data_IF_655023468728
#
_entry.id   IF_655023468728
#
_cell.length_a   1.000
_cell.length_b   1.000
_cell.length_c   1.000
_cell.angle_alpha   90.00
_cell.angle_beta   90.00
_cell.angle_gamma   90.00
#
_symmetry.space_group_name_H-M   'P 1'
#
loop_
_entity.id
_entity.type
_entity.pdbx_description
1 polymer ?
#
# COMPACT_ATOMS: atom_id res chain seq x y z
N UNK A 1 -6.78 7.29 -14.83
CA UNK A 1 -5.43 7.32 -14.55
C UNK A 1 -5.07 7.94 -13.55
N UNK A 2 -3.76 7.74 -12.72
CA UNK A 2 -3.71 8.22 -11.32
C UNK A 2 -2.49 9.11 -11.43
N UNK A 3 -2.31 10.37 -11.20
CA UNK A 3 -1.42 11.10 -11.09
C UNK A 3 -1.05 12.43 -10.27
N UNK A 4 0.57 11.60 -9.98
CA UNK A 4 1.37 12.61 -8.56
C UNK A 4 2.36 13.65 -9.62
N UNK A 5 2.36 14.66 -8.72
CA UNK A 5 3.62 16.23 -9.39
C UNK A 5 4.69 15.63 -8.75
N UNK A 6 5.86 15.71 -8.50
CA UNK A 6 7.02 16.01 -7.74
C UNK A 6 7.53 17.18 -7.97
N UNK A 7 7.74 18.32 -7.28
CA UNK A 7 8.04 19.47 -7.90
C UNK A 7 9.11 20.28 -6.75
N UNK A 8 9.44 21.33 -7.28
CA UNK A 8 10.73 21.86 -6.52
C UNK A 8 12.00 21.26 -6.38
N UNK A 9 11.84 20.42 -7.61
CA UNK A 9 13.43 19.17 -7.20
C UNK A 9 14.48 20.54 -7.56
N UNK A 10 15.77 20.13 -6.97
CA UNK A 10 16.94 21.44 -6.74
C UNK A 10 17.67 20.87 -8.18
N UNK A 11 17.87 22.22 -9.05
CA UNK A 11 18.66 22.23 -9.97
C UNK A 11 20.07 21.24 -9.71
N UNK A 12 20.40 21.21 -8.56
CA UNK A 12 21.99 20.07 -9.03
C UNK A 12 21.59 18.37 -8.79
N UNK A 13 20.49 17.83 -8.50
CA UNK A 13 19.49 16.86 -8.67
C UNK A 13 19.36 16.39 -9.99
N UNK A 14 20.18 15.75 -10.89
CA UNK A 14 18.94 14.91 -11.82
C UNK A 14 18.27 14.25 -11.67
N UNK A 15 16.89 14.14 -12.15
CA UNK A 15 15.77 13.82 -12.26
C UNK A 15 15.97 12.13 -12.60
N UNK A 16 16.39 12.65 -14.25
CA UNK A 16 17.08 11.46 -15.21
C UNK A 16 18.06 10.43 -14.77
N UNK A 17 18.89 10.77 -13.68
CA UNK A 17 20.09 9.96 -13.39
C UNK A 17 19.37 9.49 -12.16
N UNK A 18 18.54 9.67 -11.42
CA UNK A 18 17.84 9.49 -10.40
C UNK A 18 17.01 7.84 -10.94
N UNK A 19 16.33 8.19 -11.70
CA UNK A 19 14.93 7.58 -12.32
C UNK A 19 16.06 6.22 -12.67
N UNK A 20 16.49 6.73 -13.46
CA UNK A 20 17.52 5.33 -13.84
C UNK A 20 18.26 4.61 -12.58
N UNK A 21 19.00 5.20 -11.62
CA UNK A 21 19.04 4.67 -10.40
C UNK A 21 18.19 3.80 -10.20
N UNK A 22 17.00 3.73 -10.11
CA UNK A 22 15.87 3.42 -9.20
C UNK A 22 14.98 2.85 -10.43
N UNK A 23 15.62 2.14 -11.46
CA UNK A 23 14.91 1.06 -12.56
C UNK A 23 14.43 1.91 -13.47
N UNK A 24 13.93 2.69 -13.55
CA UNK A 24 13.35 3.39 -14.73
C UNK A 24 13.97 3.44 -16.23
N UNK A 25 13.27 2.80 -17.22
CA UNK A 25 14.01 2.89 -18.29
C UNK A 25 13.19 3.87 -19.31
N UNK A 26 14.11 4.87 -20.19
CA UNK A 26 13.71 6.03 -21.18
C UNK A 26 13.49 5.28 -22.49
N UNK A 27 12.11 5.73 -22.28
CA UNK A 27 11.13 5.43 -24.05
C UNK A 27 10.63 6.70 -24.30
N UNK A 28 11.28 7.12 -25.77
CA UNK A 28 11.15 8.58 -26.06
C UNK A 28 11.41 9.42 -24.86
N UNK A 29 10.26 10.38 -25.23
CA UNK A 29 10.21 11.43 -24.02
C UNK A 29 9.98 10.94 -22.68
N UNK A 30 9.67 9.98 -22.21
CA UNK A 30 8.80 9.43 -21.06
C UNK A 30 9.93 8.15 -20.01
N UNK A 31 10.30 8.11 -18.70
CA UNK A 31 10.39 7.25 -18.02
C UNK A 31 9.49 5.83 -18.10
N UNK A 32 9.81 4.75 -17.72
CA UNK A 32 8.99 3.98 -17.63
C UNK A 32 9.40 2.63 -16.91
N UNK A 33 8.87 2.72 -15.57
CA UNK A 33 9.02 1.50 -14.48
C UNK A 33 8.05 0.63 -14.79
N UNK A 34 8.38 -0.78 -15.09
CA UNK A 34 8.25 -1.82 -15.09
C UNK A 34 7.86 -3.18 -13.90
N UNK A 35 7.21 -3.33 -13.36
CA UNK A 35 7.59 -4.96 -11.84
C UNK A 35 6.36 -5.81 -11.88
N UNK A 36 6.58 -6.62 -12.38
CA UNK A 36 5.27 -7.46 -12.85
C UNK A 36 3.93 -6.87 -13.47
N UNK A 37 3.21 -6.69 -12.85
CA UNK A 37 1.79 -6.02 -13.46
C UNK A 37 1.86 -4.20 -12.79
N UNK A 38 2.69 -3.78 -12.55
CA UNK A 38 2.43 -2.38 -12.15
C UNK A 38 4.00 -1.83 -13.35
N UNK A 39 2.65 -0.47 -13.61
CA UNK A 39 3.64 0.03 -14.59
C UNK A 39 3.58 1.47 -14.13
N UNK A 40 4.51 2.21 -13.98
CA UNK A 40 4.62 3.74 -13.87
C UNK A 40 5.13 4.27 -14.97
N UNK A 41 4.53 5.66 -15.42
CA UNK A 41 5.17 6.39 -16.63
C UNK A 41 5.26 7.97 -15.83
N UNK A 42 7.01 8.04 -16.49
CA UNK A 42 6.99 9.76 -15.60
C UNK A 42 7.41 10.03 -16.61
N UNK A 43 7.11 11.59 -16.28
CA UNK A 43 6.62 13.03 -17.56
C UNK A 43 7.95 13.64 -16.95
N UNK A 44 9.26 14.30 -17.18
CA UNK A 44 9.65 15.43 -16.44
C UNK A 44 9.42 16.65 -17.09
N UNK A 45 9.20 17.66 -16.90
CA UNK A 45 8.81 18.68 -16.82
C UNK A 45 10.10 19.37 -17.65
N UNK A 46 10.04 20.14 -18.84
CA UNK A 46 11.11 20.92 -19.84
C UNK A 46 11.94 21.71 -18.88
N UNK A 47 11.23 22.69 -17.67
CA UNK A 47 12.39 22.96 -16.76
C UNK A 47 13.16 22.15 -16.12
N UNK A 48 13.21 20.86 -16.02
CA UNK A 48 13.84 19.60 -15.38
C UNK A 48 13.72 19.97 -13.66
N UNK A 49 12.42 20.42 -13.04
CA UNK A 49 12.34 20.92 -12.04
C UNK A 49 11.17 20.04 -11.45
N UNK A 50 10.37 19.39 -12.58
CA UNK A 50 9.61 18.71 -11.97
C UNK A 50 9.24 17.43 -12.28
N UNK A 51 8.49 16.38 -12.09
CA UNK A 51 8.23 14.93 -12.40
C UNK A 51 6.85 14.86 -12.10
N UNK A 52 6.43 14.29 -12.73
CA UNK A 52 4.60 13.50 -13.10
C UNK A 52 4.81 12.10 -13.64
N UNK A 53 4.18 11.57 -12.30
CA UNK A 53 4.44 9.97 -12.09
C UNK A 53 2.94 9.40 -12.26
N UNK A 54 2.57 9.08 -14.02
CA UNK A 54 1.35 8.31 -13.65
C UNK A 54 1.42 6.95 -13.62
N UNK A 55 -0.19 6.30 -12.68
CA UNK A 55 -0.13 4.81 -12.83
C UNK A 55 -1.32 4.20 -12.72
N UNK A 56 -2.03 3.19 -12.97
CA UNK A 56 -3.07 2.77 -13.02
C UNK A 56 -3.61 2.83 -11.83
N UNK A 57 -5.46 2.95 -12.03
CA UNK A 57 -6.44 2.98 -11.15
C UNK A 57 -6.47 1.75 -10.62
N UNK A 58 -6.23 0.72 -11.63
CA UNK A 58 -6.99 -0.36 -11.31
C UNK A 58 -5.76 -1.24 -10.33
N UNK A 59 -5.20 -1.08 -9.00
CA UNK A 59 -4.66 -1.84 -8.88
C UNK A 59 -5.19 -2.61 -7.25
N UNK A 60 -4.32 -3.69 -6.85
CA UNK A 60 -4.88 -4.02 -5.70
C UNK A 60 -4.45 -3.62 -4.55
N UNK A 61 -4.59 -3.28 -3.48
CA UNK A 61 -3.77 -3.04 -2.38
C UNK A 61 -2.25 -3.40 -2.30
N UNK A 62 -1.97 -4.42 -2.43
CA UNK A 62 -0.10 -4.63 -2.57
C UNK A 62 0.56 -4.44 -3.53
N UNK A 63 -0.49 -3.70 -4.70
CA UNK A 63 0.45 -3.26 -5.64
C UNK A 63 0.35 -1.77 -5.60
N UNK A 64 -0.67 -1.22 -4.69
CA UNK A 64 -0.79 0.45 -4.50
C UNK A 64 0.54 0.50 -3.23
N UNK A 65 0.83 0.02 -2.47
CA UNK A 65 1.67 -0.70 -1.66
C UNK A 65 3.74 -0.69 -2.29
N UNK A 66 3.21 -1.31 -3.50
CA UNK A 66 4.55 -0.97 -4.08
C UNK A 66 4.73 0.34 -4.44
N UNK A 67 3.77 0.99 -5.37
CA UNK A 67 3.92 2.17 -6.09
C UNK A 67 4.24 2.91 -4.88
N UNK A 68 3.41 3.30 -4.06
CA UNK A 68 3.69 4.00 -2.86
C UNK A 68 4.28 4.23 -2.28
N UNK A 69 5.30 3.31 -2.04
CA UNK A 69 6.69 2.63 -1.31
C UNK A 69 7.84 3.69 -2.62
N UNK A 70 7.39 3.06 -3.92
CA UNK A 70 8.64 3.53 -5.05
C UNK A 70 8.30 4.94 -4.71
N UNK A 71 6.95 6.05 -4.70
CA UNK A 71 6.80 7.68 -4.91
C UNK A 71 7.46 8.31 -3.46
N UNK A 72 7.04 7.30 -2.68
CA UNK A 72 7.86 8.03 -1.28
C UNK A 72 9.16 8.24 -1.14
N UNK A 73 10.04 6.80 -2.36
CA UNK A 73 11.57 7.02 -2.34
C UNK A 73 12.25 7.78 -3.05
N UNK A 74 10.99 8.25 -4.57
CA UNK A 74 11.92 9.65 -5.12
C UNK A 74 11.77 10.70 -4.66
N UNK A 75 10.64 10.92 -3.45
CA UNK A 75 10.16 12.23 -3.07
C UNK A 75 11.11 12.13 -2.06
N UNK A 76 12.05 11.50 -1.18
CA UNK A 76 13.25 11.57 -0.34
C UNK A 76 14.33 11.94 -1.30
N UNK A 77 14.58 11.02 -2.26
CA UNK A 77 15.98 11.17 -2.76
C UNK A 77 15.95 12.64 -4.07
N UNK A 78 14.55 13.31 -4.54
CA UNK A 78 15.04 14.43 -4.97
C UNK A 78 14.47 15.37 -3.77
N UNK A 79 14.47 14.93 -2.63
CA UNK A 79 13.94 16.00 -1.55
C UNK A 79 13.20 16.84 -2.30
N UNK A 80 11.72 16.14 -2.84
CA UNK A 80 10.84 17.11 -3.91
C UNK A 80 9.80 17.12 -2.43
N UNK A 81 9.21 18.55 -2.87
CA UNK A 81 7.83 18.42 -2.31
C UNK A 81 6.63 17.73 -3.69
N UNK A 82 5.51 17.64 -2.99
CA UNK A 82 4.61 16.93 -3.81
C UNK A 82 3.03 17.49 -4.01
N UNK A 83 2.39 16.88 -4.67
CA UNK A 83 0.85 17.16 -4.97
C UNK A 83 0.66 15.69 -5.95
N UNK A 84 -0.64 15.97 -4.74
CA UNK A 84 -1.15 14.32 -5.00
C UNK A 84 -2.72 14.40 -5.21
N UNK A 85 -3.51 15.15 -5.33
CA UNK A 85 -4.56 15.32 -5.72
C UNK A 85 -5.10 14.97 -6.81
N UNK A 86 -4.72 14.26 -7.67
CA UNK A 86 -4.87 13.65 -8.77
C UNK A 86 -4.96 12.33 -8.79
N UNK A 87 -4.01 11.68 -7.23
CA UNK A 87 -4.63 10.65 -6.97
C UNK A 87 -5.16 9.55 -5.95
N UNK A 88 -6.69 10.37 -5.94
CA UNK A 88 -7.37 9.73 -5.27
C UNK A 88 -7.76 8.26 -5.10
N UNK A 89 -7.66 7.79 -4.02
CA UNK A 89 -7.65 6.04 -3.79
C UNK A 89 -9.09 5.64 -3.45
N UNK A 90 -9.52 6.66 -2.74
CA UNK A 90 -11.09 6.48 -1.97
C UNK A 90 -11.29 7.53 -0.76
N UNK A 91 -12.04 7.17 0.18
CA UNK A 91 -12.15 8.28 1.23
C UNK A 91 -12.09 7.30 2.55
N UNK A 92 -11.84 7.56 3.65
CA UNK A 92 -11.74 7.41 4.83
C UNK A 92 -13.03 7.59 5.55
N UNK A 93 -13.36 6.98 6.99
CA UNK A 93 -15.09 7.01 7.57
C UNK A 93 -15.44 8.79 7.98
N UNK A 94 -14.51 9.58 7.66
CA UNK A 94 -14.28 10.55 7.96
C UNK A 94 -15.19 12.13 7.08
N UNK A 95 -15.19 11.16 5.37
CA UNK A 95 -15.31 11.87 4.76
C UNK A 95 -14.15 12.37 4.02
N UNK A 96 -12.74 12.24 4.43
CA UNK A 96 -11.35 13.26 4.18
C UNK A 96 -10.75 12.10 2.72
N UNK A 97 -10.41 12.37 1.72
CA UNK A 97 -9.97 11.53 0.76
C UNK A 97 -8.72 11.10 1.06
N UNK A 98 -8.52 9.84 0.50
CA UNK A 98 -7.45 9.22 0.65
C UNK A 98 -6.09 9.13 -0.97
N UNK A 99 -4.95 9.07 -0.70
CA UNK A 99 -4.28 9.63 -1.76
C UNK A 99 -3.32 8.75 -1.71
N UNK A 100 -2.45 8.69 -2.75
CA UNK A 100 -1.32 7.71 -2.75
C UNK A 100 -0.04 7.84 -2.13
N UNK A 101 -0.10 9.20 -1.45
CA UNK A 101 0.86 9.60 -0.10
C UNK A 101 0.10 10.35 0.81
N UNK A 102 -0.74 11.24 0.91
CA UNK A 102 -1.64 11.98 2.09
C UNK A 102 -2.32 11.04 1.91
N UNK A 103 -2.63 10.92 3.55
CA UNK A 103 -3.71 9.63 4.40
C UNK A 103 -3.43 8.58 3.88
N UNK A 104 -2.37 8.17 3.43
CA UNK A 104 -1.98 6.76 3.36
C UNK A 104 -2.38 5.58 4.48
N UNK A 105 -1.52 5.77 5.34
CA UNK A 105 -1.24 4.80 6.86
C UNK A 105 -2.90 4.78 6.87
N UNK A 106 -3.76 5.67 7.09
CA UNK A 106 -5.39 5.84 7.37
C UNK A 106 -5.98 5.01 6.52
N UNK A 107 -6.09 5.15 5.66
CA UNK A 107 -6.70 4.64 4.53
C UNK A 107 -5.70 3.03 4.64
N UNK A 108 -4.51 2.09 4.65
CA UNK A 108 -4.57 1.16 4.38
C UNK A 108 -4.93 0.68 6.03
N UNK A 109 -5.35 1.49 7.01
CA UNK A 109 -5.61 0.42 8.28
C UNK A 109 -7.38 0.70 7.96
N UNK A 110 -7.71 1.52 7.07
CA UNK A 110 -9.68 1.31 6.87
C UNK A 110 -9.92 0.47 6.45
N UNK A 111 -8.89 0.20 4.91
CA UNK A 111 -9.36 -0.73 4.11
C UNK A 111 -8.89 -2.13 5.27
N UNK A 112 -7.67 -2.90 5.96
CA UNK A 112 -7.80 -3.67 6.70
C UNK A 112 -8.70 -3.82 7.67
N UNK A 113 -9.43 -3.17 8.32
CA UNK A 113 -10.29 -2.81 8.74
C UNK A 113 -11.60 -3.44 8.16
N UNK A 114 -11.96 -2.95 7.02
CA UNK A 114 -12.84 -3.46 6.28
C UNK A 114 -13.11 -4.71 5.88
N UNK A 115 -11.79 -5.16 5.60
CA UNK A 115 -11.13 -6.74 5.29
C UNK A 115 -11.47 -7.57 6.31
N UNK A 116 -11.04 -7.51 7.32
CA UNK A 116 -11.52 -7.92 9.08
C UNK A 116 -12.73 -8.38 8.89
N UNK A 117 -13.69 -7.21 8.78
CA UNK A 117 -14.74 -7.17 9.11
C UNK A 117 -15.66 -8.09 8.57
N UNK A 118 -15.61 -7.67 6.93
CA UNK A 118 -16.11 -8.69 6.25
C UNK A 118 -15.78 -10.51 6.51
N UNK A 119 -14.47 -10.91 6.89
CA UNK A 119 -14.36 -12.55 7.75
C UNK A 119 -15.28 -12.67 8.75
N UNK A 120 -15.49 -11.68 9.82
CA UNK A 120 -16.44 -11.89 10.76
C UNK A 120 -17.13 -13.10 10.42
N UNK A 121 -17.50 -14.10 11.40
CA UNK A 121 -18.21 -15.27 10.88
C UNK A 121 -17.80 -16.37 10.15
N UNK A 122 -17.06 -16.16 9.27
CA UNK A 122 -16.50 -17.04 8.31
C UNK A 122 -15.02 -17.64 8.48
N UNK A 123 -14.76 -19.02 7.97
CA UNK A 123 -13.90 -20.11 8.16
C UNK A 123 -12.63 -19.13 7.63
N UNK A 124 -11.55 -18.95 8.44
CA UNK A 124 -10.13 -18.33 8.16
C UNK A 124 -9.01 -19.34 8.77
N UNK A 125 -7.79 -18.77 8.08
CA UNK A 125 -6.83 -19.46 8.61
C UNK A 125 -5.74 -18.11 8.75
N UNK A 126 -5.11 -18.33 10.17
CA UNK A 126 -4.05 -17.63 11.06
C UNK A 126 -2.61 -18.01 10.61
N UNK A 127 -2.25 -16.76 10.33
CA UNK A 127 -0.08 -17.34 9.81
C UNK A 127 0.63 -16.14 10.67
N UNK A 128 1.65 -16.78 11.39
CA UNK A 128 2.65 -15.68 11.98
C UNK A 128 3.22 -15.18 10.59
N UNK A 129 3.91 -13.92 11.70
CA UNK A 129 4.97 -13.65 10.91
C UNK A 129 6.27 -13.96 9.64
N UNK A 130 6.35 -15.57 9.94
CA UNK A 130 7.07 -16.15 8.91
C UNK A 130 6.04 -16.92 7.91
N UNK A 131 4.57 -16.58 7.60
CA UNK A 131 3.84 -17.17 7.28
C UNK A 131 3.99 -18.99 7.50
N UNK A 132 3.45 -19.25 8.49
CA UNK A 132 3.48 -20.46 9.05
C UNK A 132 2.58 -20.77 9.41
N UNK A 133 1.29 -21.22 9.27
CA UNK A 133 0.28 -21.57 9.62
C UNK A 133 0.01 -21.96 11.42
N UNK A 134 -0.65 -20.89 11.97
CA UNK A 134 -0.56 -21.32 13.39
C UNK A 134 -2.34 -21.84 14.07
N UNK A 135 -3.48 -22.00 13.22
CA UNK A 135 -4.65 -21.94 13.46
C UNK A 135 -5.51 -22.07 12.35
N UNK A 136 -6.53 -22.71 12.44
CA UNK A 136 -7.81 -22.88 11.56
C UNK A 136 -9.16 -22.52 12.15
N UNK A 137 -10.32 -21.73 11.86
CA UNK A 137 -11.30 -21.81 12.45
C UNK A 137 -11.88 -20.75 11.99
N UNK A 138 -13.72 -20.54 12.52
CA UNK A 138 -14.42 -19.02 12.38
C UNK A 138 -14.01 -18.08 12.84
N UNK A 139 -13.95 -17.02 12.30
CA UNK A 139 -13.05 -16.06 12.94
C UNK A 139 -14.42 -14.69 13.42
N UNK A 140 -13.70 -14.39 14.54
CA UNK A 140 -14.85 -13.94 15.67
C UNK A 140 -14.15 -12.43 15.76
N UNK A 141 -13.17 -12.29 16.48
CA UNK A 141 -12.55 -10.63 16.82
C UNK A 141 -11.22 -10.88 16.56
N UNK A 142 -10.55 -9.61 16.88
CA UNK A 142 -9.34 -9.64 16.94
C UNK A 142 -9.32 -7.97 18.07
N UNK A 143 -7.86 -7.63 18.14
CA UNK A 143 -7.42 -6.51 18.56
C UNK A 143 -5.99 -6.35 17.91
N UNK A 144 -5.39 -5.41 17.18
CA UNK A 144 -4.79 -4.39 16.56
C UNK A 144 -3.72 -3.70 17.83
N UNK A 145 -2.53 -3.22 17.56
CA UNK A 145 -1.79 -2.60 17.83
C UNK A 145 -2.00 -1.14 17.28
N UNK A 146 -2.33 -0.25 18.39
CA UNK A 146 -2.34 1.71 17.73
C UNK A 146 -1.65 2.00 17.15
N UNK A 147 -0.32 1.72 17.04
CA UNK A 147 0.83 2.44 16.90
C UNK A 147 0.98 2.03 14.93
N UNK A 148 0.91 0.54 14.75
CA UNK A 148 1.24 0.08 13.91
C UNK A 148 0.05 -0.57 12.99
N UNK A 149 -1.45 -0.97 13.65
CA UNK A 149 -1.96 -1.40 13.33
C UNK A 149 -2.11 -3.09 12.80
N UNK A 150 -0.60 -3.86 13.07
CA UNK A 150 -1.10 -4.96 13.11
C UNK A 150 -1.76 -5.39 14.35
N UNK A 151 -2.15 -6.96 13.74
CA UNK A 151 -3.21 -7.70 14.39
C UNK A 151 -2.02 -8.57 15.52
N UNK A 152 -2.57 -8.15 16.61
CA UNK A 152 -1.47 -8.22 18.27
C UNK A 152 -2.45 -10.06 18.54
N UNK A 153 -3.89 -9.69 18.72
CA UNK A 153 -4.40 -11.05 19.15
C UNK A 153 -5.43 -11.02 17.86
N UNK A 154 -6.14 -12.83 17.76
CA UNK A 154 -7.19 -12.83 17.00
C UNK A 154 -8.40 -14.03 18.23
N UNK A 155 -9.23 -13.80 17.85
CA UNK A 155 -9.90 -15.09 18.27
C UNK A 155 -10.60 -15.92 17.42
N UNK A 156 -10.86 -17.03 17.57
CA UNK A 156 -11.65 -18.49 16.70
C UNK A 156 -12.50 -19.19 17.17
N UNK A 157 -13.67 -19.50 16.85
CA UNK A 157 -13.96 -20.79 16.60
C UNK A 157 -13.87 -22.09 16.37
N UNK A 158 -12.92 -22.96 17.05
CA UNK A 158 -11.96 -24.14 16.63
C UNK A 158 -13.00 -25.17 16.84
N UNK A 159 -12.15 -26.03 16.31
CA UNK A 159 -13.21 -27.74 17.14
C UNK A 159 -13.19 -28.18 18.32
N UNK A 160 -12.13 -26.80 19.22
CA UNK A 160 -11.92 -27.63 20.43
C UNK A 160 -12.76 -26.11 21.29
N UNK A 161 -13.50 -25.81 20.42
CA UNK A 161 -14.12 -24.23 20.86
C UNK A 161 -13.52 -22.75 20.76
N UNK A 162 -13.90 -22.01 21.59
CA UNK A 162 -13.59 -20.63 21.58
C UNK A 162 -11.66 -20.64 21.83
N UNK A 163 -11.06 -19.88 21.11
CA UNK A 163 -9.24 -19.95 21.19
C UNK A 163 -9.04 -18.77 21.19
N UNK A 164 -7.97 -17.82 21.46
CA UNK A 164 -7.62 -16.53 20.95
C UNK A 164 -5.77 -16.87 20.90
N UNK A 165 -5.59 -16.39 19.91
CA UNK A 165 -4.38 -16.37 19.37
C UNK A 165 -3.36 -15.09 19.15
N UNK A 166 -2.31 -14.94 20.34
CA UNK A 166 -1.19 -14.06 19.93
C UNK A 166 0.00 -13.85 19.58
N UNK A 167 0.20 -12.33 19.01
CA UNK A 167 1.61 -12.54 18.50
C UNK A 167 2.35 -11.15 17.82
N UNK A 168 2.95 -10.75 17.21
CA UNK A 168 3.41 -9.67 17.26
C UNK A 168 3.03 -8.96 15.44
N UNK A 169 2.77 -9.74 14.77
CA UNK A 169 1.80 -9.53 13.67
C UNK A 169 1.11 -11.15 12.74
N UNK A 170 -0.09 -11.06 13.39
CA UNK A 170 -1.02 -12.09 13.00
C UNK A 170 -1.33 -11.83 11.70
N UNK A 171 -1.25 -12.83 10.86
CA UNK A 171 -1.97 -12.62 9.04
C UNK A 171 -3.39 -13.70 9.15
N UNK A 172 -4.31 -12.97 8.61
CA UNK A 172 -5.91 -14.00 8.91
C UNK A 172 -5.96 -13.63 7.08
N UNK A 173 -6.47 -15.21 6.72
CA UNK A 173 -6.88 -14.95 4.98
C UNK A 173 -8.20 -16.26 5.26
N UNK A 174 -9.23 -15.85 4.70
CA UNK A 174 -9.70 -17.06 4.06
C UNK A 174 -9.64 -17.93 3.39
N UNK A 175 -10.72 -19.02 4.11
CA UNK A 175 -10.61 -20.43 3.28
C UNK A 175 -11.68 -20.52 2.43
N UNK A 176 -11.38 -21.27 1.40
CA UNK A 176 -11.93 -21.65 0.25
C UNK A 176 -12.55 -22.95 0.49
N UNK A 177 -12.15 -23.47 1.64
CA UNK A 177 -12.82 -24.71 2.13
C UNK A 177 -14.24 -24.61 3.33
N UNK A 178 -15.21 -25.21 2.39
CA UNK A 178 -16.34 -25.84 3.36
C UNK A 178 -16.43 -26.32 4.09
#
# INVERSE_FOLDING_TARGET
>A
MLTIELHTISPDQSIEQTLYIKGFRKQEETFIYTNNNIKLECVIDSNKRSLNINFSPHLNLKQYTIVHNIIKNLILVLNAEYTDSQSLLGYLTNGKGAYIITNWADWVAFLQKAKLRSLEGKKVNLFDETNKEIASGMFISYKMDDQSSNITECTLITHFGERSFKGSNILIEPTNEW
#
